data_IF_401106762866
#
_entry.id   IF_401106762866
#
_cell.length_a   1.000
_cell.length_b   1.000
_cell.length_c   1.000
_cell.angle_alpha   90.00
_cell.angle_beta   90.00
_cell.angle_gamma   90.00
#
_symmetry.space_group_name_H-M   'P 1'
#
loop_
_entity.id
_entity.type
_entity.pdbx_description
1 polymer ?
#
# COMPACT_ATOMS: atom_id res chain seq x y z
N UNK A 1 50.21 -21.78 -55.74
CA UNK A 1 49.61 -22.42 -54.66
C UNK A 1 50.08 -21.83 -53.47
N UNK A 2 48.54 -21.54 -53.13
CA UNK A 2 47.86 -20.53 -51.67
C UNK A 2 48.03 -21.73 -50.46
N UNK A 3 48.59 -21.28 -49.56
CA UNK A 3 48.52 -22.44 -47.93
C UNK A 3 47.15 -22.04 -47.75
N UNK A 4 46.64 -23.12 -47.33
CA UNK A 4 44.90 -23.10 -46.76
C UNK A 4 44.82 -22.55 -45.19
N UNK A 5 45.73 -22.70 -44.54
CA UNK A 5 46.04 -23.05 -43.03
C UNK A 5 46.26 -21.73 -42.43
N UNK A 6 45.96 -20.78 -42.73
CA UNK A 6 46.01 -19.23 -41.70
C UNK A 6 44.40 -18.74 -41.31
N UNK A 7 43.78 -19.78 -40.53
CA UNK A 7 42.92 -19.18 -39.76
C UNK A 7 43.23 -18.96 -38.12
N UNK A 8 43.80 -17.11 -38.50
CA UNK A 8 43.87 -16.62 -37.18
C UNK A 8 42.30 -16.65 -36.34
N UNK A 9 42.61 -17.63 -35.20
CA UNK A 9 41.58 -17.44 -34.20
C UNK A 9 41.95 -16.31 -33.25
N UNK A 10 40.73 -14.98 -33.38
CA UNK A 10 40.74 -14.18 -32.52
C UNK A 10 40.00 -14.67 -31.67
N UNK A 11 40.58 -15.20 -30.76
CA UNK A 11 39.99 -15.85 -29.27
C UNK A 11 39.26 -14.66 -28.91
N UNK A 12 38.16 -14.70 -28.26
CA UNK A 12 37.08 -13.78 -27.75
C UNK A 12 37.97 -13.31 -25.99
N UNK A 13 38.33 -12.69 -25.82
CA UNK A 13 38.86 -12.27 -24.73
C UNK A 13 38.46 -12.77 -23.25
N UNK A 14 36.95 -13.21 -23.04
CA UNK A 14 36.18 -13.50 -22.36
C UNK A 14 36.18 -15.12 -22.26
N UNK A 15 36.28 -16.05 -23.46
CA UNK A 15 37.28 -17.40 -23.43
C UNK A 15 38.60 -17.80 -22.90
N UNK A 16 38.98 -16.67 -23.01
CA UNK A 16 40.53 -16.18 -22.87
C UNK A 16 40.98 -16.60 -21.38
N UNK A 17 40.10 -15.75 -20.49
CA UNK A 17 39.63 -15.60 -19.17
C UNK A 17 39.40 -16.83 -18.37
N UNK A 18 38.08 -17.32 -19.08
CA UNK A 18 37.69 -18.88 -18.64
C UNK A 18 38.53 -19.70 -18.40
N UNK A 19 39.43 -20.00 -19.64
CA UNK A 19 40.12 -20.77 -19.98
C UNK A 19 41.62 -20.86 -18.79
N UNK A 20 41.85 -19.74 -18.02
CA UNK A 20 42.90 -19.44 -17.22
C UNK A 20 44.20 -19.16 -18.24
N UNK A 21 44.21 -18.88 -19.72
CA UNK A 21 45.03 -18.94 -20.80
C UNK A 21 45.05 -16.96 -20.54
N UNK A 22 44.81 -15.78 -19.60
CA UNK A 22 45.05 -14.85 -20.01
C UNK A 22 45.92 -14.42 -18.64
N UNK A 23 47.53 -14.50 -19.20
CA UNK A 23 48.84 -14.47 -18.55
C UNK A 23 48.31 -12.09 -18.11
N UNK A 24 48.02 -11.96 -16.42
CA UNK A 24 47.64 -10.64 -16.29
C UNK A 24 48.89 -9.83 -16.84
N UNK A 25 48.85 -9.25 -17.20
CA UNK A 25 50.09 -8.60 -17.35
C UNK A 25 50.38 -7.40 -16.44
N UNK A 26 51.78 -7.25 -16.43
CA UNK A 26 52.40 -6.11 -15.11
C UNK A 26 51.34 -5.53 -14.93
N UNK A 27 50.54 -4.60 -13.96
CA UNK A 27 50.49 -3.38 -13.68
C UNK A 27 51.68 -2.52 -14.21
N UNK A 28 51.84 -2.00 -15.17
CA UNK A 28 52.14 -0.67 -15.23
C UNK A 28 51.95 0.43 -13.78
N UNK A 29 52.28 0.99 -12.69
CA UNK A 29 52.26 1.67 -11.59
C UNK A 29 52.16 3.34 -12.76
N UNK A 30 50.52 3.35 -12.81
CA UNK A 30 50.03 5.21 -13.51
C UNK A 30 50.24 5.32 -11.99
N UNK A 31 51.08 6.42 -11.72
CA UNK A 31 50.93 7.49 -10.59
C UNK A 31 49.33 8.19 -11.09
N UNK A 32 49.40 7.72 -9.89
CA UNK A 32 47.72 8.69 -9.79
C UNK A 32 48.03 9.97 -9.73
N UNK A 33 47.36 10.35 -10.93
CA UNK A 33 47.05 11.91 -10.70
C UNK A 33 46.52 12.88 -9.63
N UNK A 34 46.81 14.20 -8.66
CA UNK A 34 46.21 14.71 -7.64
C UNK A 34 45.03 14.50 -7.22
N UNK A 35 44.41 14.49 -8.32
CA UNK A 35 42.78 14.62 -8.25
C UNK A 35 42.40 13.11 -7.61
N UNK A 36 43.00 12.16 -8.70
CA UNK A 36 42.23 10.82 -7.93
C UNK A 36 42.66 9.95 -6.37
N UNK A 37 43.88 10.77 -6.63
CA UNK A 37 44.45 10.73 -4.75
C UNK A 37 43.65 11.47 -3.56
N UNK A 38 43.29 12.28 -3.84
CA UNK A 38 42.21 13.10 -3.44
C UNK A 38 40.61 12.26 -3.43
N UNK A 39 40.08 11.70 -4.02
CA UNK A 39 39.13 11.28 -4.42
C UNK A 39 38.89 9.85 -3.85
N UNK A 40 40.62 9.04 -3.92
CA UNK A 40 40.55 7.77 -2.98
C UNK A 40 40.80 8.39 -1.90
N UNK A 41 40.95 9.08 -1.12
CA UNK A 41 41.51 9.74 -0.04
C UNK A 41 39.73 10.07 0.68
N UNK A 42 39.05 10.83 0.12
CA UNK A 42 37.05 10.47 0.07
C UNK A 42 36.75 9.77 0.37
N UNK A 43 37.21 8.81 -0.56
CA UNK A 43 35.77 7.49 -0.42
C UNK A 43 36.50 6.65 0.84
N UNK A 44 37.49 6.63 1.15
CA UNK A 44 38.36 5.72 1.99
C UNK A 44 37.93 6.60 3.39
N UNK A 45 37.62 8.04 3.45
CA UNK A 45 37.28 8.34 4.74
C UNK A 45 35.41 8.13 4.96
N UNK A 46 34.72 8.42 3.26
CA UNK A 46 33.21 7.87 3.40
C UNK A 46 33.29 6.20 4.28
N UNK A 47 34.40 5.07 3.78
CA UNK A 47 33.97 4.26 3.84
C UNK A 47 34.10 3.73 5.47
N UNK A 48 35.80 4.76 6.02
CA UNK A 48 35.38 4.47 7.54
C UNK A 48 34.40 5.07 8.21
N UNK A 49 34.05 5.55 8.09
CA UNK A 49 32.86 6.16 8.82
C UNK A 49 31.13 5.50 8.95
N UNK A 50 31.54 4.60 7.52
CA UNK A 50 30.61 4.20 7.20
C UNK A 50 30.60 2.33 8.42
N UNK A 51 32.09 2.15 8.47
CA UNK A 51 32.37 0.88 9.45
C UNK A 51 31.97 1.42 10.80
N UNK A 52 32.47 2.37 11.19
CA UNK A 52 32.15 2.85 12.54
C UNK A 52 30.70 3.39 12.73
N UNK A 53 29.70 3.74 11.81
CA UNK A 53 28.60 3.94 12.23
C UNK A 53 27.42 2.30 11.88
N UNK A 54 28.41 1.39 11.33
CA UNK A 54 27.49 0.50 11.52
C UNK A 54 28.04 -0.31 13.04
N UNK A 55 29.30 -0.47 13.39
CA UNK A 55 29.62 -1.02 14.57
C UNK A 55 29.00 -0.20 15.69
N UNK A 56 28.70 0.80 15.75
CA UNK A 56 27.63 1.35 16.97
C UNK A 56 26.36 0.80 16.83
N UNK A 57 26.03 0.89 15.35
CA UNK A 57 24.60 0.68 15.27
C UNK A 57 24.04 -0.60 16.10
N UNK A 58 24.93 -1.51 15.63
CA UNK A 58 24.41 -2.53 15.79
C UNK A 58 23.84 -2.95 17.67
N UNK A 59 25.08 -2.36 18.81
CA UNK A 59 24.81 -2.46 19.79
C UNK A 59 23.90 -1.47 20.38
N UNK A 60 23.43 -0.08 19.65
CA UNK A 60 22.41 0.60 20.07
C UNK A 60 21.03 0.00 19.27
N UNK A 61 21.19 -0.66 18.68
CA UNK A 61 20.01 -1.35 17.48
C UNK A 61 19.56 -2.31 19.14
N UNK A 62 20.26 -3.45 19.84
CA UNK A 62 20.29 -3.98 20.73
C UNK A 62 19.68 -3.58 22.45
N UNK A 63 20.24 -2.47 22.50
CA UNK A 63 20.26 -1.71 23.49
C UNK A 63 18.48 -1.27 23.40
N UNK A 64 18.22 -0.38 22.51
CA UNK A 64 17.14 -0.04 21.99
C UNK A 64 15.59 -1.14 22.29
N UNK A 65 15.98 -2.21 21.51
CA UNK A 65 15.21 -3.35 21.47
C UNK A 65 15.14 -3.67 23.17
N UNK A 66 16.04 -4.02 23.93
CA UNK A 66 15.97 -4.18 25.28
C UNK A 66 15.49 -3.51 26.06
N UNK A 67 15.54 -2.60 25.94
CA UNK A 67 14.80 -1.20 26.22
C UNK A 67 13.42 -1.26 26.20
N UNK A 68 12.93 -1.48 25.25
CA UNK A 68 11.61 -1.55 24.53
C UNK A 68 11.03 -2.22 24.98
N UNK A 69 11.44 -4.01 25.29
CA UNK A 69 11.16 -5.30 26.12
C UNK A 69 10.93 -4.76 27.11
N UNK A 70 11.82 -4.49 28.15
CA UNK A 70 11.63 -3.87 29.46
C UNK A 70 10.20 -2.91 29.76
N UNK A 71 10.04 -1.99 28.95
CA UNK A 71 9.01 -1.03 29.13
C UNK A 71 8.08 -1.75 28.89
N UNK A 72 8.16 -2.94 27.96
CA UNK A 72 6.76 -3.41 27.78
C UNK A 72 6.61 -4.41 28.81
N UNK A 73 7.73 -5.26 29.45
CA UNK A 73 7.46 -5.95 30.65
C UNK A 73 6.50 -5.22 31.83
N UNK A 74 7.51 -3.62 31.82
CA UNK A 74 7.10 -3.15 33.24
C UNK A 74 5.65 -3.30 32.95
N UNK A 75 4.87 -2.19 32.00
CA UNK A 75 3.53 -2.29 31.22
C UNK A 75 2.88 -3.37 31.82
N UNK A 76 3.09 -4.64 31.14
CA UNK A 76 2.81 -5.64 31.51
C UNK A 76 2.40 -6.14 32.69
N UNK A 77 3.11 -5.84 33.56
CA UNK A 77 3.49 -6.05 35.21
C UNK A 77 2.05 -5.53 35.83
N UNK A 78 2.04 -3.89 35.36
CA UNK A 78 0.97 -3.17 35.85
C UNK A 78 -0.35 -2.78 35.39
N UNK A 79 -0.43 -4.09 34.38
CA UNK A 79 -1.59 -4.00 34.07
C UNK A 79 -2.53 -5.37 35.19
N UNK A 80 -3.90 -4.65 35.48
CA UNK A 80 -4.69 -5.09 36.28
C UNK A 80 -4.67 -6.86 35.93
N UNK A 81 -4.97 -8.11 36.86
CA UNK A 81 -5.26 -9.32 36.50
C UNK A 81 -6.42 -9.30 35.28
N UNK A 82 -6.28 -10.78 34.79
CA UNK A 82 -7.56 -10.43 33.42
C UNK A 82 -8.69 -11.26 34.57
N UNK A 83 -9.83 -10.73 34.10
CA UNK A 83 -11.18 -10.92 34.84
C UNK A 83 -11.30 -10.37 36.09
N UNK A 84 -10.84 -9.53 36.39
CA UNK A 84 -11.42 -8.32 37.75
C UNK A 84 -12.12 -7.61 37.20
N UNK A 85 -13.80 -7.58 38.01
CA UNK A 85 -14.45 -6.99 37.62
C UNK A 85 -14.72 -5.21 37.60
N UNK A 86 -13.38 -4.62 38.33
CA UNK A 86 -13.00 -3.53 38.97
C UNK A 86 -11.62 -2.93 37.78
N UNK A 87 -12.02 -3.46 36.68
CA UNK A 87 -11.18 -3.60 35.65
C UNK A 87 -11.42 -1.87 35.26
N UNK A 88 -10.00 -1.06 34.46
CA UNK A 88 -10.72 0.14 34.15
C UNK A 88 -11.22 0.38 32.49
N UNK A 89 -11.28 -0.97 31.98
CA UNK A 89 -12.16 -1.72 30.67
C UNK A 89 -13.21 -1.50 31.52
N UNK A 90 -13.91 -1.62 32.18
CA UNK A 90 -15.40 -1.50 32.69
C UNK A 90 -15.42 -0.08 32.97
N UNK A 91 -15.90 0.52 32.42
CA UNK A 91 -15.93 2.15 32.84
C UNK A 91 -17.71 2.58 32.02
N UNK A 92 -18.46 3.46 32.67
CA UNK A 92 -19.48 4.11 31.80
C UNK A 92 -19.66 4.16 30.66
N UNK A 93 -18.25 4.15 29.58
CA UNK A 93 -18.31 4.14 28.14
C UNK A 93 -18.54 2.97 28.00
N UNK A 94 -18.18 1.47 28.66
CA UNK A 94 -17.96 0.55 27.88
C UNK A 94 -19.46 -0.01 27.87
N UNK A 95 -20.20 0.58 29.17
CA UNK A 95 -21.41 0.05 29.65
C UNK A 95 -22.53 0.52 28.74
N UNK A 96 -22.12 1.84 28.56
CA UNK A 96 -22.97 2.68 27.02
C UNK A 96 -23.19 1.82 26.13
N UNK A 97 -21.97 1.70 25.41
CA UNK A 97 -21.42 1.04 23.94
C UNK A 97 -22.28 -0.38 23.57
N UNK A 98 -22.27 -1.12 24.81
CA UNK A 98 -23.22 -2.22 24.76
C UNK A 98 -24.64 -2.40 25.53
N UNK A 99 -25.04 -1.60 26.29
CA UNK A 99 -26.53 -1.88 26.72
C UNK A 99 -27.15 -0.30 25.77
N UNK A 100 -26.92 0.34 25.49
CA UNK A 100 -27.37 1.51 24.88
C UNK A 100 -27.09 1.76 22.90
N UNK A 101 -26.09 1.25 22.67
CA UNK A 101 -25.32 1.18 21.23
C UNK A 101 -26.56 0.81 20.18
N UNK A 102 -27.39 -0.27 20.50
CA UNK A 102 -28.63 -1.07 19.69
C UNK A 102 -29.50 0.53 18.84
N UNK A 103 -29.74 0.96 20.25
CA UNK A 103 -31.00 1.97 20.25
C UNK A 103 -30.45 3.41 19.61
N UNK A 104 -29.36 3.95 20.10
CA UNK A 104 -28.48 5.30 19.60
C UNK A 104 -28.15 5.05 17.98
N UNK A 105 -27.63 4.00 17.85
CA UNK A 105 -26.98 3.80 16.57
C UNK A 105 -27.38 2.62 15.11
N UNK A 106 -28.75 2.03 15.95
CA UNK A 106 -29.61 0.69 15.11
C UNK A 106 -29.04 0.13 14.53
N UNK A 107 -27.48 -0.56 14.94
CA UNK A 107 -26.48 -1.34 13.95
C UNK A 107 -26.64 -2.18 15.63
N UNK A 108 -26.84 -3.34 14.61
CA UNK A 108 -26.69 -4.95 15.46
C UNK A 108 -25.60 -5.28 15.47
N UNK A 109 -24.61 -4.86 14.75
CA UNK A 109 -22.74 -4.81 14.78
C UNK A 109 -22.26 -3.78 15.87
N UNK A 110 -22.46 -4.18 17.19
CA UNK A 110 -21.77 -3.00 18.42
C UNK A 110 -20.55 -2.10 18.10
N UNK A 111 -19.78 -3.08 17.43
CA UNK A 111 -18.29 -2.28 16.35
C UNK A 111 -18.62 -1.44 15.51
N UNK A 112 -19.48 -1.53 14.63
CA UNK A 112 -19.33 -0.91 13.72
C UNK A 112 -20.07 0.51 14.20
N UNK A 113 -21.42 0.43 15.52
CA UNK A 113 -21.77 1.74 15.66
C UNK A 113 -20.75 2.44 16.78
N UNK A 114 -19.92 1.67 17.17
CA UNK A 114 -18.91 2.23 18.06
C UNK A 114 -18.06 3.14 17.20
N UNK A 115 -17.22 2.25 15.73
CA UNK A 115 -16.10 2.73 15.12
C UNK A 115 -17.08 4.00 14.07
N UNK A 116 -17.98 3.94 13.87
CA UNK A 116 -18.66 5.01 12.75
C UNK A 116 -19.80 5.82 13.26
N UNK A 117 -20.50 5.66 14.59
CA UNK A 117 -21.30 6.59 14.75
C UNK A 117 -20.16 7.58 16.17
N UNK A 118 -20.03 6.68 17.18
CA UNK A 118 -19.58 6.84 18.88
C UNK A 118 -18.03 7.92 18.70
N UNK A 119 -17.51 7.28 18.07
CA UNK A 119 -16.09 7.48 17.61
C UNK A 119 -15.58 7.92 16.20
N UNK A 120 -16.50 8.06 15.05
CA UNK A 120 -16.59 8.26 13.84
C UNK A 120 -15.67 9.18 13.83
N UNK A 121 -14.92 9.93 14.02
CA UNK A 121 -13.58 10.73 13.49
C UNK A 121 -12.76 10.01 13.85
N UNK A 122 -12.61 8.51 14.54
CA UNK A 122 -11.39 7.91 14.63
C UNK A 122 -10.90 7.09 12.96
N UNK A 123 -12.30 7.13 12.39
CA UNK A 123 -12.49 6.10 11.19
C UNK A 123 -12.04 7.38 10.13
N UNK A 124 -12.36 8.51 10.18
CA UNK A 124 -12.09 9.89 9.44
C UNK A 124 -10.29 9.69 9.41
N UNK A 125 -10.06 10.15 10.50
CA UNK A 125 -8.18 10.23 10.54
C UNK A 125 -7.84 8.84 10.01
N UNK A 126 -8.57 7.66 10.20
CA UNK A 126 -7.35 6.23 9.92
C UNK A 126 -7.50 6.58 8.13
N UNK A 127 -9.20 7.15 7.00
CA UNK A 127 -8.96 6.82 6.22
C UNK A 127 -8.24 8.01 5.25
N UNK A 128 -8.32 9.40 6.10
CA UNK A 128 -7.55 10.69 5.77
C UNK A 128 -5.87 10.06 5.93
N UNK A 129 -5.30 9.18 6.83
CA UNK A 129 -4.13 8.26 6.85
C UNK A 129 -3.66 7.65 5.17
N UNK A 130 -4.65 6.79 5.00
CA UNK A 130 -4.62 6.04 3.66
C UNK A 130 -4.86 6.40 2.71
N UNK A 131 -5.23 7.64 2.78
CA UNK A 131 -5.18 8.99 1.44
C UNK A 131 -4.04 9.59 1.08
N UNK A 132 -3.46 9.93 2.15
CA UNK A 132 -2.55 11.01 2.38
C UNK A 132 -0.95 10.38 2.05
N UNK A 133 -0.98 8.62 2.69
CA UNK A 133 0.25 7.69 2.42
C UNK A 133 0.03 7.55 0.52
N UNK A 134 -1.00 7.43 0.01
CA UNK A 134 -0.88 6.95 -1.05
C UNK A 134 -0.86 8.18 -1.73
N UNK A 135 -1.04 8.91 -1.89
CA UNK A 135 -0.94 10.57 -2.26
C UNK A 135 0.71 10.94 -2.31
N UNK A 136 1.54 10.74 -0.68
CA UNK A 136 2.47 10.83 -0.85
C UNK A 136 3.10 9.73 -1.94
N UNK A 137 3.36 8.31 -1.52
CA UNK A 137 3.14 7.80 -2.69
C UNK A 137 3.86 8.13 -3.79
N UNK A 138 2.43 8.32 -4.72
CA UNK A 138 2.29 8.83 -6.10
C UNK A 138 2.88 10.24 -6.19
N UNK A 139 3.42 11.48 -5.14
CA UNK A 139 4.34 12.50 -5.45
C UNK A 139 5.77 12.46 -5.66
N UNK A 140 6.04 11.26 -4.72
CA UNK A 140 7.52 10.87 -5.16
C UNK A 140 7.59 9.92 -6.13
N UNK A 141 6.92 8.86 -6.56
CA UNK A 141 7.54 7.99 -7.52
C UNK A 141 6.91 8.62 -8.74
N UNK A 142 5.90 9.69 -8.61
CA UNK A 142 5.58 10.69 -9.98
C UNK A 142 6.82 11.25 -10.90
N UNK A 143 7.08 10.61 -12.00
CA UNK A 143 8.33 10.60 -12.68
C UNK A 143 8.19 12.17 -13.33
N UNK A 144 8.97 12.86 -13.54
CA UNK A 144 8.88 14.37 -13.85
C UNK A 144 9.01 14.07 -15.39
N UNK A 145 7.20 13.84 -15.67
CA UNK A 145 7.18 13.36 -17.30
C UNK A 145 6.34 14.90 -17.76
N UNK A 146 5.57 15.75 -17.17
CA UNK A 146 4.94 17.02 -18.03
C UNK A 146 5.72 17.76 -18.44
N UNK A 147 7.49 17.85 -18.55
CA UNK A 147 7.69 18.61 -19.23
C UNK A 147 7.77 17.86 -20.78
N UNK A 148 6.92 17.85 -21.47
CA UNK A 148 7.28 18.09 -22.76
C UNK A 148 8.74 18.07 -23.64
N UNK A 149 9.95 17.33 -23.22
CA UNK A 149 11.21 17.58 -23.84
C UNK A 149 10.86 16.68 -24.99
N UNK A 150 11.18 17.19 -25.72
CA UNK A 150 11.72 16.08 -27.14
C UNK A 150 12.35 15.05 -26.50
N UNK A 151 11.65 14.03 -26.64
CA UNK A 151 11.94 12.36 -26.23
C UNK A 151 13.16 12.06 -27.00
N UNK A 152 14.63 12.07 -26.42
CA UNK A 152 15.60 11.17 -26.90
C UNK A 152 15.01 10.08 -27.62
N UNK A 153 15.94 10.03 -29.00
CA UNK A 153 15.65 9.09 -29.80
C UNK A 153 15.90 7.55 -28.91
N UNK A 154 16.90 7.66 -27.70
CA UNK A 154 17.25 6.70 -27.15
C UNK A 154 16.24 6.09 -26.43
N UNK A 155 15.04 7.40 -25.54
CA UNK A 155 14.15 7.25 -24.78
C UNK A 155 12.71 6.81 -24.99
N UNK A 156 12.70 6.98 -26.70
CA UNK A 156 11.87 6.61 -27.61
C UNK A 156 11.67 5.29 -27.80
N UNK A 157 13.00 4.51 -27.66
CA UNK A 157 13.53 3.11 -28.04
C UNK A 157 14.18 2.53 -26.87
N UNK A 158 13.77 3.37 -25.94
CA UNK A 158 13.36 2.45 -24.37
C UNK A 158 12.26 1.91 -24.40
N UNK A 159 11.22 3.43 -24.39
CA UNK A 159 9.69 2.53 -24.14
C UNK A 159 9.09 1.86 -25.39
N UNK A 160 9.55 1.51 -26.51
CA UNK A 160 9.43 1.10 -27.30
C UNK A 160 9.86 -0.49 -27.18
N UNK A 161 10.85 -0.53 -26.46
CA UNK A 161 11.50 -2.19 -25.69
C UNK A 161 10.74 -2.61 -25.02
N UNK A 162 10.27 -1.91 -23.52
CA UNK A 162 9.05 -1.78 -22.72
C UNK A 162 8.40 -2.28 -23.10
N UNK A 163 7.60 -1.55 -24.10
CA UNK A 163 6.25 -2.42 -24.45
C UNK A 163 5.73 -3.39 -25.36
N UNK A 164 7.59 -3.57 -25.91
CA UNK A 164 7.87 -4.88 -26.53
C UNK A 164 7.57 -6.15 -25.38
N UNK A 165 8.48 -5.54 -24.48
CA UNK A 165 9.00 -6.78 -23.35
C UNK A 165 7.01 -7.07 -22.55
N UNK A 166 6.50 -5.60 -22.67
CA UNK A 166 4.93 -6.12 -21.62
C UNK A 166 4.03 -7.01 -22.65
N UNK A 167 4.41 -6.44 -24.41
CA UNK A 167 4.10 -7.20 -24.65
C UNK A 167 3.79 -9.23 -24.73
N UNK A 168 5.18 -9.49 -25.04
CA UNK A 168 5.58 -10.91 -24.58
C UNK A 168 5.50 -11.24 -23.93
N UNK A 169 4.90 -10.44 -22.32
CA UNK A 169 4.86 -10.88 -20.92
C UNK A 169 3.59 -11.24 -20.85
N UNK A 170 2.94 -10.41 -21.71
CA UNK A 170 0.92 -10.56 -21.86
C UNK A 170 0.88 -11.82 -22.46
N UNK A 171 1.83 -12.69 -23.68
CA UNK A 171 1.45 -13.49 -24.49
C UNK A 171 1.67 -14.94 -23.89
N UNK A 172 3.23 -14.44 -22.86
CA UNK A 172 2.90 -15.99 -21.89
C UNK A 172 2.76 -15.96 -20.39
N UNK A 173 1.41 -14.94 -20.35
CA UNK A 173 0.89 -14.85 -18.94
C UNK A 173 0.06 -16.70 -18.77
N UNK A 174 0.48 -17.12 -17.31
CA UNK A 174 -0.12 -18.41 -17.10
C UNK A 174 -1.93 -18.58 -17.74
N UNK A 175 -2.06 -19.14 -18.33
CA UNK A 175 -3.60 -19.32 -18.69
C UNK A 175 -4.39 -19.92 -17.89
N UNK A 176 -3.71 -20.96 -16.71
CA UNK A 176 -4.78 -21.40 -15.26
C UNK A 176 -4.55 -20.38 -14.87
N UNK A 177 -3.37 -19.36 -14.71
CA UNK A 177 -3.84 -18.10 -13.63
C UNK A 177 -5.17 -16.96 -13.93
N UNK A 178 -5.20 -17.02 -15.33
CA UNK A 178 -6.28 -16.31 -16.50
C UNK A 178 -7.18 -17.01 -16.03
N UNK A 179 -7.47 -18.39 -16.08
CA UNK A 179 -9.13 -19.36 -16.19
C UNK A 179 -9.38 -19.08 -14.56
N UNK A 180 -8.66 -19.47 -13.76
CA UNK A 180 -8.79 -19.31 -12.05
C UNK A 180 -9.44 -18.05 -11.98
N UNK A 181 -8.46 -16.56 -12.04
CA UNK A 181 -9.05 -15.47 -11.71
C UNK A 181 -10.04 -15.00 -12.50
N UNK A 182 -10.62 -15.64 -13.53
CA UNK A 182 -11.63 -14.96 -14.43
C UNK A 182 -12.85 -15.87 -13.70
N UNK A 183 -12.48 -17.15 -12.84
CA UNK A 183 -13.80 -17.84 -11.85
C UNK A 183 -13.88 -16.62 -10.81
N UNK A 184 -12.85 -16.84 -10.33
CA UNK A 184 -12.44 -16.84 -8.47
C UNK A 184 -13.12 -14.84 -8.39
N UNK A 185 -12.03 -14.08 -9.22
CA UNK A 185 -12.37 -12.64 -9.27
C UNK A 185 -13.84 -11.95 -9.07
N UNK A 186 -14.99 -12.60 -9.95
CA UNK A 186 -16.44 -12.35 -9.55
C UNK A 186 -16.99 -12.10 -8.26
N UNK A 187 -16.35 -13.42 -7.67
CA UNK A 187 -16.74 -13.84 -6.36
C UNK A 187 -16.01 -13.32 -5.22
N UNK A 188 -15.17 -12.45 -5.60
CA UNK A 188 -14.36 -11.93 -4.20
C UNK A 188 -14.83 -10.63 -4.17
N UNK A 189 -14.97 -10.50 -5.76
CA UNK A 189 -15.80 -8.49 -5.71
C UNK A 189 -17.07 -8.22 -5.34
N UNK A 190 -17.89 -9.90 -5.65
CA UNK A 190 -19.67 -9.96 -4.80
C UNK A 190 -19.08 -9.82 -3.19
N UNK A 191 -18.16 -10.70 -2.50
CA UNK A 191 -18.07 -11.13 -1.23
C UNK A 191 -17.97 -9.40 -0.91
N UNK A 192 -16.50 -8.85 -0.93
CA UNK A 192 -16.32 -7.83 -1.10
C UNK A 192 -17.15 -6.64 -0.50
N UNK A 193 -18.05 -6.42 -1.83
CA UNK A 193 -19.45 -5.89 -1.62
C UNK A 193 -20.47 -6.14 -0.79
N UNK A 194 -20.59 -7.73 -0.62
CA UNK A 194 -21.85 -8.39 0.41
C UNK A 194 -21.31 -7.87 1.93
N UNK A 195 -19.84 -7.94 2.40
CA UNK A 195 -19.09 -7.22 3.49
C UNK A 195 -19.16 -5.70 3.60
N UNK A 196 -18.68 -4.54 2.74
CA UNK A 196 -19.02 -3.40 2.61
C UNK A 196 -20.70 -3.12 2.75
N UNK A 197 -21.95 -3.78 2.16
CA UNK A 197 -23.06 -3.28 2.82
C UNK A 197 -23.84 -4.05 3.80
N UNK A 198 -23.39 -5.05 4.41
CA UNK A 198 -23.65 -5.73 5.51
C UNK A 198 -22.76 -5.23 6.68
N UNK A 199 -21.84 -4.53 6.36
CA UNK A 199 -21.14 -4.32 7.77
C UNK A 199 -21.66 -3.81 9.10
N UNK A 200 -22.63 -3.01 9.68
CA UNK A 200 -23.40 -2.26 10.69
C UNK A 200 -24.25 -3.74 10.98
N UNK A 201 -24.84 -4.58 10.11
CA UNK A 201 -25.32 -6.06 10.63
C UNK A 201 -24.27 -7.13 10.97
N UNK A 202 -23.37 -7.59 10.63
CA UNK A 202 -22.29 -8.73 10.66
C UNK A 202 -20.92 -8.21 10.70
N UNK A 203 -20.33 -9.06 10.89
CA UNK A 203 -18.92 -8.75 11.23
C UNK A 203 -18.10 -8.57 10.10
N UNK A 204 -17.85 -7.19 9.83
CA UNK A 204 -16.95 -6.64 8.65
C UNK A 204 -17.16 -5.16 8.89
N UNK A 205 -17.35 -4.84 7.33
CA UNK A 205 -17.27 -3.17 6.91
C UNK A 205 -16.65 -2.72 5.96
N UNK A 206 -16.41 -1.25 5.96
CA UNK A 206 -16.00 -0.86 4.67
C UNK A 206 -14.58 -1.29 4.57
N UNK A 207 -13.50 -0.99 6.01
CA UNK A 207 -11.83 -1.55 5.41
C UNK A 207 -11.56 -2.94 5.65
N UNK A 208 -12.41 -4.01 6.17
CA UNK A 208 -12.33 -5.31 5.73
C UNK A 208 -12.89 -5.50 3.85
N UNK A 209 -14.28 -5.15 4.00
CA UNK A 209 -14.92 -5.23 2.49
C UNK A 209 -13.70 -4.58 1.44
N UNK A 210 -13.31 -3.04 1.91
CA UNK A 210 -12.79 -2.50 1.03
C UNK A 210 -11.02 -2.86 0.29
N UNK A 211 -10.65 -3.53 1.85
CA UNK A 211 -9.49 -4.80 1.16
C UNK A 211 -9.54 -6.03 0.35
N UNK A 212 -10.95 -6.37 0.87
CA UNK A 212 -11.13 -7.74 -0.37
C UNK A 212 -11.76 -7.28 -1.34
N UNK A 213 -12.77 -6.22 -1.72
CA UNK A 213 -12.36 -5.80 -3.18
C UNK A 213 -11.16 -5.12 -4.08
N UNK A 214 -10.02 -4.45 -3.17
CA UNK A 214 -8.85 -4.33 -3.55
C UNK A 214 -7.95 -5.58 -4.16
N UNK A 215 -8.15 -6.47 -3.03
CA UNK A 215 -7.85 -7.59 -3.89
C UNK A 215 -8.02 -8.36 -4.79
N UNK A 216 -9.64 -7.95 -5.27
CA UNK A 216 -10.02 -8.51 -6.21
C UNK A 216 -9.69 -7.66 -7.40
N UNK A 217 -9.26 -6.21 -7.59
CA UNK A 217 -9.04 -6.32 -8.19
C UNK A 217 -7.17 -5.98 -9.09
N UNK A 218 -6.63 -6.85 -7.61
CA UNK A 218 -5.15 -6.67 -7.96
C UNK A 218 -5.55 -8.26 -8.94
N UNK A 219 -5.87 -9.09 -8.28
CA UNK A 219 -5.76 -10.50 -8.92
C UNK A 219 -6.43 -10.31 -10.51
N UNK A 220 -7.42 -9.55 -10.69
CA UNK A 220 -7.45 -9.43 -12.11
C UNK A 220 -6.58 -8.56 -12.90
N UNK A 221 -5.83 -7.36 -12.30
CA UNK A 221 -4.51 -7.20 -12.77
C UNK A 221 -3.31 -7.74 -13.43
N UNK A 222 -3.23 -8.90 -12.32
CA UNK A 222 -2.16 -9.87 -12.32
C UNK A 222 -2.53 -10.97 -13.67
N UNK A 223 -3.74 -11.26 -13.41
CA UNK A 223 -4.15 -12.21 -14.63
C UNK A 223 -4.19 -11.46 -15.80
N UNK A 224 -5.28 -10.69 -16.02
CA UNK A 224 -5.54 -10.12 -17.47
C UNK A 224 -5.08 -8.98 -17.59
N UNK A 225 -3.49 -8.40 -17.34
CA UNK A 225 -2.93 -7.52 -17.61
C UNK A 225 -3.47 -5.99 -17.00
N UNK A 226 -1.84 -5.03 -16.81
CA UNK A 226 -2.61 -3.72 -16.48
C UNK A 226 -3.49 -3.10 -17.78
N UNK A 227 -2.97 -3.06 -18.67
CA UNK A 227 -3.63 -2.32 -19.87
C UNK A 227 -5.22 -2.29 -19.80
N UNK A 228 -5.80 -3.85 -19.51
CA UNK A 228 -7.02 -3.71 -19.37
C UNK A 228 -7.61 -2.83 -17.98
N UNK A 229 -6.72 -3.42 -16.91
CA UNK A 229 -7.06 -2.41 -15.88
C UNK A 229 -7.06 -1.13 -15.32
N UNK A 230 -5.95 -0.10 -16.44
CA UNK A 230 -5.83 1.11 -16.49
C UNK A 230 -7.14 1.39 -17.62
N UNK A 231 -7.90 0.91 -18.17
CA UNK A 231 -8.88 1.36 -18.88
C UNK A 231 -10.38 1.89 -17.68
N UNK A 232 -10.19 0.60 -16.99
CA UNK A 232 -11.28 0.99 -15.98
C UNK A 232 -10.47 1.96 -14.75
N UNK A 233 -9.38 2.34 -14.46
CA UNK A 233 -8.96 2.54 -12.83
C UNK A 233 -7.66 3.61 -13.43
N UNK A 234 -8.02 4.99 -13.81
CA UNK A 234 -7.11 5.65 -14.35
C UNK A 234 -6.71 6.78 -12.98
N UNK A 235 -5.98 7.16 -12.54
CA UNK A 235 -5.37 8.48 -11.74
C UNK A 235 -6.65 9.37 -11.82
N UNK A 236 -7.34 9.92 -12.54
CA UNK A 236 -8.46 10.85 -12.84
C UNK A 236 -9.47 10.16 -11.66
N UNK A 237 -9.83 9.15 -12.03
CA UNK A 237 -10.87 8.66 -11.55
C UNK A 237 -10.56 7.66 -10.33
N UNK A 238 -9.04 7.27 -9.76
CA UNK A 238 -8.90 7.66 -8.69
C UNK A 238 -9.10 8.13 -7.97
N UNK A 239 -8.30 9.55 -8.24
CA UNK A 239 -8.17 10.88 -7.59
C UNK A 239 -9.92 11.08 -7.28
N UNK A 240 -10.77 10.90 -8.08
CA UNK A 240 -12.31 11.54 -7.95
C UNK A 240 -12.96 11.11 -7.07
N UNK A 241 -12.82 9.54 -6.86
CA UNK A 241 -13.44 7.95 -5.90
C UNK A 241 -12.97 8.51 -4.70
N UNK A 242 -11.57 8.45 -4.60
CA UNK A 242 -10.92 8.70 -2.62
C UNK A 242 -11.28 9.95 -2.40
N UNK A 243 -11.04 11.46 -3.12
CA UNK A 243 -11.11 12.57 -2.47
C UNK A 243 -12.42 12.62 -2.53
N UNK A 244 -13.32 12.38 -3.43
CA UNK A 244 -14.96 12.52 -3.37
C UNK A 244 -15.30 11.55 -2.09
N UNK A 245 -15.30 10.49 -1.90
CA UNK A 245 -15.69 9.98 -0.52
C UNK A 245 -14.94 10.13 0.75
N UNK A 246 -13.86 10.43 0.92
CA UNK A 246 -13.14 11.36 2.00
C UNK A 246 -14.30 12.61 2.35
N UNK A 247 -14.09 13.30 1.08
CA UNK A 247 -14.89 14.67 1.45
C UNK A 247 -16.51 14.40 1.99
N UNK A 248 -17.37 13.59 1.06
CA UNK A 248 -18.38 12.89 1.29
C UNK A 248 -18.59 12.49 3.00
N UNK A 249 -17.41 11.96 3.43
CA UNK A 249 -17.56 10.54 4.80
C UNK A 249 -17.51 11.86 5.76
N UNK A 250 -16.50 12.88 5.27
CA UNK A 250 -16.49 14.27 6.43
C UNK A 250 -17.49 14.92 6.40
N UNK A 251 -18.21 15.28 5.38
CA UNK A 251 -19.61 16.47 5.24
C UNK A 251 -20.55 15.49 6.07
N UNK A 252 -20.98 14.28 5.66
CA UNK A 252 -21.94 13.73 6.60
C UNK A 252 -21.58 13.93 8.21
N UNK A 253 -20.83 13.34 8.73
CA UNK A 253 -20.28 13.50 9.89
C UNK A 253 -20.14 14.70 10.73
N UNK A 254 -19.75 15.71 9.21
CA UNK A 254 -19.81 17.08 10.13
C UNK A 254 -21.03 17.12 10.51
N UNK A 255 -22.31 17.05 9.79
CA UNK A 255 -23.24 17.25 9.45
C UNK A 255 -24.05 16.73 10.85
N UNK A 256 -23.87 15.24 10.68
CA UNK A 256 -24.06 14.66 11.99
C UNK A 256 -23.85 15.14 13.56
N UNK A 257 -22.77 15.66 13.37
CA UNK A 257 -21.68 16.31 14.42
C UNK A 257 -22.86 17.71 14.64
N UNK A 258 -22.78 18.78 13.77
CA UNK A 258 -23.48 19.91 13.89
C UNK A 258 -24.85 19.77 14.38
N UNK A 259 -25.70 18.81 13.68
CA UNK A 259 -27.15 18.42 14.23
C UNK A 259 -27.28 17.69 15.59
N UNK A 260 -26.31 16.80 16.18
CA UNK A 260 -26.65 16.36 17.37
C UNK A 260 -26.06 17.58 18.60
N UNK A 261 -25.13 18.20 18.26
CA UNK A 261 -24.40 19.28 19.46
C UNK A 261 -25.82 20.23 19.50
N UNK A 262 -26.92 20.37 18.37
CA UNK A 262 -27.88 21.13 18.86
C UNK A 262 -29.22 20.95 19.37
N UNK A 263 -29.17 19.31 19.17
CA UNK A 263 -30.00 19.01 19.71
C UNK A 263 -31.27 18.70 18.41
N UNK A 264 -30.62 19.05 17.39
CA UNK A 264 -32.07 18.53 16.27
C UNK A 264 -31.99 17.31 16.14
N UNK A 265 -32.97 16.47 15.33
CA UNK A 265 -33.33 15.31 14.51
C UNK A 265 -32.16 15.44 12.82
N UNK A 266 -31.52 14.42 13.27
CA UNK A 266 -30.60 13.95 12.10
C UNK A 266 -31.55 14.17 10.56
N UNK A 267 -32.99 13.82 11.18
CA UNK A 267 -33.92 13.89 9.60
C UNK A 267 -33.38 12.10 8.92
N UNK A 268 -32.32 11.53 9.39
CA UNK A 268 -32.23 10.50 9.03
C UNK A 268 -32.18 8.70 9.45
N UNK A 269 -33.65 8.50 9.57
CA UNK A 269 -34.22 7.60 10.51
C UNK A 269 -33.38 6.33 10.65
N UNK A 270 -32.80 5.51 11.98
CA UNK A 270 -32.24 4.41 12.00
C UNK A 270 -33.05 3.00 11.25
N UNK A 271 -34.08 3.27 10.85
CA UNK A 271 -34.59 1.99 10.28
C UNK A 271 -34.88 1.28 11.57
N UNK A 272 -35.08 -0.21 10.73
CA UNK A 272 -35.50 -1.50 11.64
C UNK A 272 -34.37 -2.57 11.46
N UNK A 273 -33.62 -2.45 12.91
CA UNK A 273 -32.16 -2.86 13.46
C UNK A 273 -32.16 -4.29 12.51
N UNK A 274 -30.87 -4.72 11.64
CA UNK A 274 -30.77 -6.10 10.85
C UNK A 274 -31.27 -5.89 9.65
N UNK A 275 -31.93 -4.87 8.81
CA UNK A 275 -32.42 -4.41 7.53
C UNK A 275 -31.22 -3.96 6.53
N UNK A 276 -30.63 -3.85 5.90
CA UNK A 276 -30.23 -3.38 4.77
C UNK A 276 -29.66 -2.08 4.99
N UNK A 277 -31.14 -1.45 5.10
CA UNK A 277 -31.41 -0.09 4.97
C UNK A 277 -31.39 0.67 6.22
N UNK A 278 -30.57 -0.01 7.51
CA UNK A 278 -30.76 0.24 8.66
C UNK A 278 -29.60 1.47 9.21
N UNK A 279 -29.61 1.71 10.21
CA UNK A 279 -28.37 2.80 10.86
C UNK A 279 -27.80 3.66 10.51
N UNK A 280 -29.01 4.89 10.36
CA UNK A 280 -28.73 5.90 9.39
C UNK A 280 -27.33 5.63 8.76
N UNK A 281 -26.87 7.16 8.87
CA UNK A 281 -25.36 7.24 8.48
C UNK A 281 -24.54 6.63 8.60
N UNK A 282 -24.29 5.16 9.18
CA UNK A 282 -23.68 4.21 9.46
C UNK A 282 -23.24 3.54 7.65
N UNK A 283 -24.67 3.05 7.03
CA UNK A 283 -24.38 2.47 5.96
C UNK A 283 -23.37 2.81 5.13
N UNK A 284 -24.02 4.76 4.09
CA UNK A 284 -22.86 5.16 3.55
C UNK A 284 -21.84 5.37 4.22
N UNK A 285 -21.00 5.93 5.17
CA UNK A 285 -19.86 6.13 6.13
C UNK A 285 -19.07 4.56 5.35
N UNK A 286 -19.77 3.74 5.95
CA UNK A 286 -19.20 2.48 5.45
C UNK A 286 -18.81 2.00 3.73
N UNK A 287 -19.63 2.68 2.93
CA UNK A 287 -19.28 2.62 1.55
C UNK A 287 -18.22 3.05 1.55
N UNK A 288 -18.45 4.75 2.00
CA UNK A 288 -16.91 5.62 1.92
C UNK A 288 -15.39 4.90 1.83
N UNK A 289 -15.99 4.55 3.50
CA UNK A 289 -14.31 3.50 3.68
C UNK A 289 -14.01 2.65 2.43
N UNK A 290 -14.66 1.33 1.96
CA UNK A 290 -15.04 0.56 1.16
C UNK A 290 -14.22 1.21 -0.26
N UNK A 291 -14.67 2.28 -0.33
CA UNK A 291 -14.06 2.97 -1.46
C UNK A 291 -12.75 3.17 -1.47
N UNK A 292 -12.56 4.43 -0.10
CA UNK A 292 -10.85 4.86 0.16
C UNK A 292 -10.00 3.67 -0.14
N UNK A 293 -10.54 2.58 0.75
CA UNK A 293 -9.83 1.07 1.31
C UNK A 293 -9.31 0.30 -0.27
N UNK A 294 -10.71 -0.33 -1.03
CA UNK A 294 -10.52 -0.38 -2.15
C UNK A 294 -9.19 -0.26 -3.18
N UNK A 295 -9.72 1.53 -3.24
CA UNK A 295 -8.73 2.35 -4.47
C UNK A 295 -7.88 2.63 -3.60
N UNK A 296 -6.71 2.89 -2.58
CA UNK A 296 -5.54 2.86 -1.75
C UNK A 296 -4.82 1.48 -1.99
N UNK A 297 -5.58 0.15 -1.60
CA UNK A 297 -5.05 -0.76 -2.21
C UNK A 297 -4.45 -1.17 -3.28
N UNK A 298 -5.58 -0.86 -4.55
CA UNK A 298 -5.01 -0.98 -5.75
C UNK A 298 -4.20 0.24 -6.16
N UNK A 299 -4.36 0.85 -5.75
CA UNK A 299 -3.50 2.72 -6.26
C UNK A 299 -1.78 2.26 -5.27
N UNK A 300 -1.69 1.82 -4.90
CA UNK A 300 -0.29 0.88 -3.74
C UNK A 300 -0.13 -0.16 -4.53
N UNK A 301 -0.67 -1.16 -5.08
CA UNK A 301 -0.49 -2.30 -5.84
C UNK A 301 0.45 -1.86 -7.36
N UNK A 302 -0.54 -0.90 -7.98
CA UNK A 302 -0.40 0.01 -9.31
C UNK A 302 1.26 0.65 -9.25
N UNK A 303 1.37 1.29 -8.27
CA UNK A 303 2.37 2.41 -8.03
C UNK A 303 4.05 1.69 -8.02
N UNK A 304 3.75 0.75 -7.18
CA UNK A 304 5.12 -0.33 -6.80
C UNK A 304 5.40 -0.99 -8.07
N UNK A 305 4.63 -1.80 -8.53
CA UNK A 305 4.68 -2.68 -9.73
C UNK A 305 4.66 -2.25 -11.22
N UNK A 306 4.66 -0.44 -11.04
CA UNK A 306 4.66 -0.34 -12.55
C UNK A 306 5.24 1.15 -12.22
N UNK A 307 5.21 1.69 -11.15
CA UNK A 307 5.46 3.05 -11.10
C UNK A 307 4.58 4.27 -11.61
N UNK A 308 3.27 3.47 -11.77
CA UNK A 308 2.41 4.66 -12.46
C UNK A 308 1.03 4.06 -12.01
N UNK A 309 -0.39 5.25 -11.69
CA UNK A 309 -1.40 4.65 -12.02
C UNK A 309 -2.24 4.96 -13.41
#
# INVERSE_FOLDING_TARGET
MRDPNNHEHHSNPFVAWVNGESKAKPEEEKKLTPTKEKRAAKSADVSVHHDRFHKAYKPLAVILCCAFIALLIFVCVKTPPFGVTDAPTNNEVAQKYIEEGLEDTGATNIVAGMILDYRAFDTLGESSVLFTAVMAVIILLKKDGDKKKEMTERQKKEEALQQHEEELNDRHRDVILKKTAGIVAPFIMMFGIYVVLNGHISPGGGFSGGAIIGAGLILISQAFGSKRTKKFFNFKIFTIITSGALLSYAALKTYSFYTGSHHMETGVPHGIPGAILSSGFILPLNIFVGLIVACTMFGFYSLFSKGEI
#
